data_IF_248766302069
#
_entry.id   IF_248766302069
#
_cell.length_a   1.000
_cell.length_b   1.000
_cell.length_c   1.000
_cell.angle_alpha   90.00
_cell.angle_beta   90.00
_cell.angle_gamma   90.00
#
_symmetry.space_group_name_H-M   'P 1'
#
loop_
_entity.id
_entity.type
_entity.pdbx_description
1 polymer ?
#
# COMPACT_ATOMS: atom_id res chain seq x y z
N UNK A 1 42.49 23.47 -51.62
CA UNK A 1 42.46 22.95 -49.84
C UNK A 1 41.25 23.05 -49.93
N UNK A 2 40.59 21.80 -49.16
CA UNK A 2 39.41 21.96 -48.35
C UNK A 2 40.16 21.48 -47.34
N UNK A 3 38.94 22.34 -46.07
CA UNK A 3 39.11 22.10 -44.63
C UNK A 3 37.89 20.88 -44.41
N UNK A 4 38.82 20.37 -43.28
CA UNK A 4 37.93 19.22 -42.68
C UNK A 4 37.34 19.69 -41.36
N UNK A 5 36.42 20.11 -41.67
CA UNK A 5 35.49 20.74 -39.96
C UNK A 5 35.60 19.69 -39.11
N UNK A 6 36.42 19.54 -38.15
CA UNK A 6 35.98 18.07 -37.17
C UNK A 6 34.67 18.52 -36.06
N UNK A 7 34.19 17.56 -36.46
CA UNK A 7 32.81 17.36 -35.30
C UNK A 7 33.02 17.23 -33.59
N UNK A 8 32.45 18.61 -33.09
CA UNK A 8 32.70 17.89 -31.41
C UNK A 8 32.19 16.67 -30.53
N UNK A 9 33.31 16.14 -29.93
CA UNK A 9 33.21 15.34 -29.29
C UNK A 9 32.13 15.38 -28.15
N UNK A 10 30.89 14.91 -28.37
CA UNK A 10 29.91 14.79 -28.06
C UNK A 10 30.60 14.48 -26.20
N UNK A 11 30.22 15.03 -25.46
CA UNK A 11 30.40 15.13 -23.88
C UNK A 11 29.86 13.68 -23.68
N UNK A 12 30.79 12.78 -23.26
CA UNK A 12 30.23 11.38 -22.58
C UNK A 12 29.23 11.92 -20.96
N UNK A 13 27.97 11.42 -21.18
CA UNK A 13 26.67 11.54 -19.97
C UNK A 13 27.26 10.15 -18.86
N UNK A 14 27.47 10.85 -17.71
CA UNK A 14 27.98 9.95 -16.84
C UNK A 14 26.67 8.55 -16.86
N UNK A 15 27.19 7.50 -17.06
CA UNK A 15 26.74 6.37 -17.45
C UNK A 15 25.58 5.97 -16.07
N UNK A 16 24.43 5.47 -16.44
CA UNK A 16 23.74 5.11 -15.20
C UNK A 16 24.24 3.72 -14.46
N UNK A 17 25.12 4.34 -13.60
CA UNK A 17 25.79 3.53 -12.76
C UNK A 17 25.30 3.27 -11.55
N UNK A 18 23.97 3.76 -10.86
CA UNK A 18 23.18 4.09 -9.56
C UNK A 18 22.26 2.63 -9.57
N UNK A 19 22.61 1.76 -10.13
CA UNK A 19 21.48 0.71 -9.82
C UNK A 19 22.02 -0.05 -9.71
N UNK A 20 23.64 -0.37 -9.68
CA UNK A 20 24.10 -1.89 -8.97
C UNK A 20 23.55 -2.39 -7.86
N UNK A 21 22.60 -3.28 -7.89
CA UNK A 21 22.80 -4.08 -7.12
C UNK A 21 23.90 -4.95 -7.38
N UNK A 22 24.32 -5.12 -5.85
CA UNK A 22 25.60 -5.80 -5.75
C UNK A 22 25.59 -6.80 -6.61
N UNK A 23 26.42 -6.78 -7.69
CA UNK A 23 25.90 -8.44 -8.60
C UNK A 23 26.89 -9.91 -8.01
N UNK A 24 27.05 -9.75 -6.39
CA UNK A 24 26.96 -10.74 -5.38
C UNK A 24 25.79 -11.83 -5.33
N UNK A 25 24.90 -12.79 -6.18
CA UNK A 25 23.74 -12.71 -5.68
C UNK A 25 23.58 -13.55 -4.69
N UNK A 26 24.73 -14.17 -3.92
CA UNK A 26 24.74 -15.19 -2.65
C UNK A 26 25.36 -14.20 -1.52
N UNK A 27 25.40 -12.75 -1.71
CA UNK A 27 25.75 -11.77 -0.34
C UNK A 27 24.08 -12.09 0.17
N UNK A 28 24.74 -12.54 1.41
CA UNK A 28 23.69 -12.67 2.48
C UNK A 28 23.51 -11.36 3.13
N UNK A 29 22.37 -10.51 3.32
CA UNK A 29 21.85 -9.32 3.61
C UNK A 29 21.49 -9.27 5.37
N UNK A 30 21.99 -8.23 6.05
CA UNK A 30 21.43 -8.63 7.95
C UNK A 30 20.19 -8.16 7.85
N UNK A 31 19.34 -9.36 8.57
CA UNK A 31 18.26 -9.07 8.67
C UNK A 31 18.53 -9.54 10.17
N UNK A 32 17.43 -8.88 11.04
CA UNK A 32 17.12 -9.29 12.33
C UNK A 32 15.90 -10.56 12.90
N UNK A 33 15.24 -11.00 11.61
CA UNK A 33 13.41 -11.47 11.80
C UNK A 33 14.26 -12.62 12.78
N UNK A 34 13.75 -12.91 13.83
CA UNK A 34 13.91 -13.95 14.78
C UNK A 34 12.49 -15.08 14.92
N UNK A 35 11.39 -14.63 14.39
CA UNK A 35 10.31 -15.54 14.53
C UNK A 35 8.79 -14.59 13.59
N UNK A 36 8.00 -15.30 13.37
CA UNK A 36 6.62 -15.82 13.09
C UNK A 36 5.79 -15.80 14.58
N UNK A 37 4.67 -14.72 14.77
CA UNK A 37 4.07 -15.01 15.48
C UNK A 37 2.68 -14.86 15.36
N UNK A 38 1.93 -15.46 15.80
CA UNK A 38 0.54 -15.44 15.93
C UNK A 38 -0.16 -14.06 16.33
N UNK A 39 -1.00 -13.66 15.38
CA UNK A 39 -1.32 -12.03 16.37
C UNK A 39 -2.65 -11.92 17.19
N UNK A 40 -2.82 -13.15 17.45
CA UNK A 40 -3.82 -13.55 18.73
C UNK A 40 -3.06 -14.32 19.67
N UNK A 41 -3.02 -15.31 19.38
CA UNK A 41 -2.01 -16.22 20.43
C UNK A 41 -0.99 -16.34 20.94
N UNK A 42 0.11 -15.35 20.40
CA UNK A 42 1.43 -15.78 20.86
C UNK A 42 2.20 -16.32 20.23
N UNK A 43 1.41 -17.42 19.55
CA UNK A 43 2.43 -18.42 19.62
C UNK A 43 3.55 -18.52 18.40
N UNK A 44 5.04 -19.18 18.57
CA UNK A 44 5.77 -18.66 17.46
C UNK A 44 5.97 -20.03 16.69
N UNK A 45 6.32 -19.52 15.30
CA UNK A 45 6.25 -20.38 14.09
C UNK A 45 8.02 -19.99 14.14
N UNK A 46 8.88 -20.86 13.15
CA UNK A 46 9.91 -20.41 12.64
C UNK A 46 9.94 -19.83 11.12
N UNK A 47 10.99 -18.90 11.38
CA UNK A 47 10.63 -17.72 9.90
C UNK A 47 11.49 -18.40 8.77
N UNK A 48 12.08 -19.10 8.53
CA UNK A 48 12.58 -19.94 7.26
C UNK A 48 11.59 -21.05 6.91
N UNK A 49 10.80 -21.41 6.90
CA UNK A 49 9.36 -22.10 7.03
C UNK A 49 8.17 -21.51 6.19
N UNK A 50 8.06 -22.07 5.18
CA UNK A 50 6.54 -21.17 4.19
C UNK A 50 4.69 -21.59 5.37
N UNK A 51 4.45 -20.94 5.78
CA UNK A 51 3.60 -20.37 6.56
C UNK A 51 2.37 -19.87 5.59
N UNK A 52 1.14 -20.17 6.09
CA UNK A 52 -0.31 -19.22 5.50
C UNK A 52 -0.45 -18.40 7.06
N UNK A 53 -1.97 -18.68 7.81
CA UNK A 53 -2.24 -18.58 8.83
C UNK A 53 -1.83 -19.85 10.05
N UNK A 54 -1.46 -18.88 11.39
CA UNK A 54 -1.15 -19.53 12.60
C UNK A 54 -2.45 -21.45 12.70
N UNK A 55 -2.23 -22.29 13.87
CA UNK A 55 -3.19 -23.35 13.94
C UNK A 55 -4.64 -22.40 14.41
N UNK A 56 -4.24 -21.77 14.95
CA UNK A 56 -5.61 -20.84 15.39
C UNK A 56 -6.45 -20.14 14.16
N UNK A 57 -5.69 -20.14 12.58
CA UNK A 57 -6.04 -19.76 11.57
C UNK A 57 -6.09 -18.36 11.84
N UNK A 58 -5.11 -17.36 12.90
CA UNK A 58 -4.84 -16.14 12.80
C UNK A 58 -3.58 -15.45 11.60
N UNK A 59 -3.40 -14.34 11.59
CA UNK A 59 -2.77 -14.00 11.00
C UNK A 59 -1.17 -14.16 11.39
N UNK A 60 0.02 -13.97 10.77
CA UNK A 60 0.95 -14.75 11.23
C UNK A 60 2.10 -13.11 11.39
N UNK A 61 2.52 -12.34 12.16
CA UNK A 61 3.57 -11.56 12.35
C UNK A 61 4.80 -11.65 12.30
N UNK A 62 5.43 -10.95 11.34
CA UNK A 62 7.14 -11.37 11.80
C UNK A 62 7.65 -10.53 12.91
N UNK A 63 8.32 -11.16 13.66
CA UNK A 63 8.79 -10.56 14.89
C UNK A 63 10.49 -10.30 14.88
N UNK A 64 11.18 -9.24 14.96
CA UNK A 64 12.63 -8.61 15.25
C UNK A 64 13.25 -9.31 16.31
N UNK A 65 14.58 -9.17 16.13
CA UNK A 65 15.65 -8.73 17.34
C UNK A 65 15.96 -7.11 17.40
N UNK A 66 14.94 -6.55 17.97
CA UNK A 66 15.11 -5.00 18.05
C UNK A 66 16.17 -4.52 18.32
N UNK A 67 16.68 -5.11 19.41
CA UNK A 67 18.22 -5.00 20.05
C UNK A 67 19.41 -4.82 19.05
N UNK A 68 19.59 -6.10 18.41
CA UNK A 68 20.41 -6.16 17.19
C UNK A 68 20.03 -5.40 16.22
N UNK A 69 18.99 -4.90 15.60
CA UNK A 69 18.46 -4.00 15.07
C UNK A 69 19.06 -2.07 15.48
N UNK A 70 19.16 -2.43 16.63
CA UNK A 70 19.60 -0.48 16.94
C UNK A 70 20.45 -0.26 17.48
N UNK A 71 21.48 -1.50 17.40
CA UNK A 71 22.58 -1.72 17.18
C UNK A 71 23.80 -1.34 16.05
N UNK A 72 23.16 -2.51 14.70
CA UNK A 72 23.55 -2.42 13.36
C UNK A 72 22.99 -1.16 12.37
N UNK A 73 21.90 -0.39 13.10
CA UNK A 73 21.32 0.63 11.92
C UNK A 73 21.34 1.96 12.76
N UNK A 74 21.74 2.95 11.88
CA UNK A 74 21.54 4.45 12.59
C UNK A 74 20.75 4.91 11.26
N UNK A 75 21.06 6.06 11.69
CA UNK A 75 19.55 7.52 10.82
C UNK A 75 21.16 7.95 9.66
N UNK A 76 22.03 7.91 10.05
CA UNK A 76 23.60 8.17 8.74
C UNK A 76 23.78 7.35 7.98
N UNK A 77 23.44 6.26 8.97
CA UNK A 77 23.72 4.72 7.24
C UNK A 77 22.57 4.82 6.57
N UNK A 78 21.52 5.46 6.48
CA UNK A 78 20.36 5.40 5.71
C UNK A 78 19.99 6.25 5.05
N UNK A 79 20.70 7.58 5.17
CA UNK A 79 21.27 8.59 4.19
C UNK A 79 22.11 8.51 2.83
N UNK A 80 23.00 7.68 3.33
CA UNK A 80 24.05 6.61 2.38
C UNK A 80 23.30 5.92 1.51
N UNK A 81 22.20 5.38 1.75
CA UNK A 81 21.47 4.25 1.02
C UNK A 81 20.23 4.87 -0.29
N UNK A 82 20.50 3.86 -1.46
CA UNK A 82 19.79 4.42 -2.50
C UNK A 82 18.43 4.48 -1.50
N UNK A 83 17.52 5.53 -2.27
CA UNK A 83 15.74 5.97 -2.20
C UNK A 83 14.95 4.41 -2.54
N UNK A 84 15.28 3.56 -1.91
CA UNK A 84 14.26 2.33 -2.02
C UNK A 84 13.71 1.92 -0.88
N UNK A 85 12.84 1.03 -1.31
CA UNK A 85 12.13 -0.13 -0.17
C UNK A 85 13.43 -0.67 0.84
N UNK A 86 14.19 -1.23 -0.60
CA UNK A 86 15.17 -2.13 0.59
C UNK A 86 16.20 -1.45 1.29
N UNK A 87 16.26 0.08 1.33
CA UNK A 87 16.54 0.73 2.02
C UNK A 87 16.99 0.58 3.65
N UNK A 88 16.28 -0.55 4.10
CA UNK A 88 15.24 -0.69 5.39
C UNK A 88 15.65 -2.04 5.74
N UNK A 89 16.69 -2.79 5.22
CA UNK A 89 17.11 -4.09 5.64
C UNK A 89 16.69 -5.12 6.78
N UNK A 90 17.30 -3.91 7.53
CA UNK A 90 17.66 -4.93 8.77
C UNK A 90 15.94 -5.14 9.60
N UNK A 91 15.17 -4.65 9.37
CA UNK A 91 14.05 -4.26 9.03
C UNK A 91 12.93 -5.21 8.12
N UNK A 92 13.42 -5.77 7.60
CA UNK A 92 12.90 -6.63 6.07
C UNK A 92 13.33 -8.03 5.96
N UNK A 93 12.45 -8.93 6.36
CA UNK A 93 12.65 -10.54 6.04
C UNK A 93 13.24 -10.76 5.08
N UNK A 94 14.08 -10.28 3.47
CA UNK A 94 14.44 -11.32 2.94
C UNK A 94 16.49 -10.89 2.91
N UNK A 95 16.78 -12.20 3.09
CA UNK A 95 18.31 -12.19 4.01
C UNK A 95 19.15 -12.32 2.45
N UNK A 96 18.85 -13.04 1.72
CA UNK A 96 19.89 -13.03 0.44
C UNK A 96 19.63 -12.03 -0.48
N UNK A 97 20.62 -10.90 -1.45
CA UNK A 97 20.24 -10.38 -2.25
C UNK A 97 19.95 -10.64 -3.88
N UNK A 98 19.72 -12.06 -4.02
CA UNK A 98 19.49 -12.66 -5.04
C UNK A 98 18.21 -13.12 -5.33
N UNK A 99 17.42 -13.51 -3.56
CA UNK A 99 16.20 -13.08 -3.44
C UNK A 99 15.17 -12.15 -3.58
N UNK A 100 15.71 -10.83 -3.70
CA UNK A 100 15.24 -10.27 -3.86
C UNK A 100 14.25 -9.79 -5.36
N UNK A 101 13.23 -9.50 -5.56
CA UNK A 101 11.95 -8.95 -6.99
C UNK A 101 12.21 -7.86 -6.88
N UNK A 102 12.37 -7.03 -7.53
CA UNK A 102 12.23 -5.76 -7.51
C UNK A 102 11.77 -5.21 -9.11
N UNK A 103 10.96 -3.73 -9.29
CA UNK A 103 10.61 -3.46 -10.17
C UNK A 103 10.96 -2.01 -10.22
N UNK A 104 11.87 -1.32 -8.99
CA UNK A 104 12.15 -0.49 -8.91
C UNK A 104 11.61 0.74 -7.80
N UNK A 105 10.73 -0.17 -6.82
CA UNK A 105 9.85 0.57 -5.66
C UNK A 105 10.85 1.54 -4.80
N UNK A 106 10.83 2.55 -5.54
CA UNK A 106 10.97 4.03 -5.04
C UNK A 106 10.76 4.70 -3.58
N UNK A 107 11.05 5.17 -2.85
CA UNK A 107 10.57 6.42 -2.03
C UNK A 107 9.36 6.92 -2.35
N UNK A 108 8.30 6.72 -1.89
CA UNK A 108 7.05 7.77 -2.45
C UNK A 108 6.82 9.19 -2.47
N UNK A 109 6.61 10.05 -2.68
CA UNK A 109 6.45 11.43 -2.23
C UNK A 109 5.25 11.81 -1.38
N UNK A 110 6.28 12.83 -0.68
CA UNK A 110 4.88 12.89 0.20
C UNK A 110 5.27 14.70 0.05
N UNK A 111 3.58 14.71 -0.58
CA UNK A 111 3.39 16.50 -1.36
C UNK A 111 2.04 16.88 0.10
N UNK A 112 2.90 18.13 -0.40
CA UNK A 112 2.18 19.38 0.87
C UNK A 112 1.00 19.52 -0.35
N UNK A 113 -0.18 19.70 0.28
CA UNK A 113 -1.55 20.41 -0.39
C UNK A 113 -2.24 21.76 0.13
N UNK A 114 -1.22 22.82 -0.35
CA UNK A 114 -0.97 24.41 0.10
C UNK A 114 -2.55 24.89 0.02
N UNK A 115 -3.55 24.68 -0.96
CA UNK A 115 -4.54 25.67 -1.60
C UNK A 115 -5.94 25.05 -0.40
N UNK A 116 -6.00 23.22 -0.22
CA UNK A 116 -6.58 22.44 0.19
C UNK A 116 -6.94 22.79 2.02
N UNK A 117 -5.27 23.02 2.26
CA UNK A 117 -4.80 23.44 3.65
C UNK A 117 -5.65 24.58 4.07
N UNK A 118 -5.26 26.04 3.16
CA UNK A 118 -5.62 27.10 3.02
C UNK A 118 -7.14 27.48 3.51
N UNK A 119 -7.63 26.47 2.55
CA UNK A 119 -9.29 26.89 2.39
C UNK A 119 -10.21 25.70 3.38
N UNK A 120 -9.29 25.23 4.10
CA UNK A 120 -9.96 24.22 5.40
C UNK A 120 -9.17 24.71 6.59
N UNK A 121 -8.76 25.66 6.61
CA UNK A 121 -7.99 26.36 7.87
C UNK A 121 -7.06 25.20 8.84
N UNK A 122 -6.36 24.36 7.50
CA UNK A 122 -5.84 23.34 8.33
C UNK A 122 -4.56 23.90 8.35
N UNK A 123 -3.18 23.71 9.38
CA UNK A 123 -2.07 23.94 9.76
C UNK A 123 -1.16 23.28 8.59
N UNK A 124 -1.34 21.94 8.25
CA UNK A 124 -0.61 21.28 7.47
C UNK A 124 -1.41 20.38 7.03
N UNK A 125 -1.44 19.87 5.67
CA UNK A 125 -2.17 18.41 4.84
C UNK A 125 -1.39 18.15 4.03
N UNK A 126 -0.66 17.31 4.19
CA UNK A 126 0.33 16.31 3.37
C UNK A 126 -0.30 14.90 2.71
N UNK A 127 -0.16 14.75 1.55
CA UNK A 127 -0.60 13.39 0.55
C UNK A 127 0.84 12.46 0.50
N UNK A 128 0.75 11.52 0.97
CA UNK A 128 1.48 10.22 0.61
C UNK A 128 1.10 9.69 -0.41
N UNK A 129 1.83 10.05 -1.97
CA UNK A 129 1.05 9.29 -2.89
C UNK A 129 1.57 8.20 -3.21
N UNK A 130 1.14 6.92 -2.70
CA UNK A 130 1.56 5.89 -3.10
C UNK A 130 1.05 4.90 -4.81
N UNK A 131 0.33 6.14 -5.39
CA UNK A 131 0.49 6.10 -6.97
C UNK A 131 1.75 5.80 -7.68
N UNK A 132 2.40 6.25 -7.18
CA UNK A 132 3.73 5.88 -7.74
C UNK A 132 4.83 5.11 -7.98
N UNK A 133 4.42 3.98 -7.10
CA UNK A 133 4.54 2.50 -7.26
C UNK A 133 4.40 2.10 -8.34
N UNK A 134 5.86 0.96 -8.84
CA UNK A 134 5.40 -0.01 -9.75
C UNK A 134 3.96 -0.61 -9.75
N UNK A 135 3.20 -0.76 -10.68
CA UNK A 135 1.81 -1.07 -10.76
C UNK A 135 0.87 0.12 -10.38
N UNK A 136 1.36 1.25 -10.31
CA UNK A 136 0.32 2.66 -10.27
C UNK A 136 -0.61 2.57 -8.34
N UNK A 137 0.03 1.71 -7.61
CA UNK A 137 -0.40 1.30 -5.94
C UNK A 137 0.54 0.95 -5.32
N UNK A 138 0.00 1.61 -3.74
CA UNK A 138 0.84 0.71 -3.09
C UNK A 138 1.10 -1.05 -2.27
N UNK A 139 0.36 -1.72 -3.44
CA UNK A 139 0.11 -3.06 -3.25
C UNK A 139 1.24 -3.45 -3.46
N UNK A 140 1.82 -2.85 -4.46
CA UNK A 140 3.56 -3.28 -5.12
C UNK A 140 4.57 -3.61 -3.22
N UNK A 141 4.21 -2.30 -2.41
CA UNK A 141 5.11 -2.80 -1.34
C UNK A 141 4.82 -4.09 -0.87
N UNK A 142 3.66 -4.56 -0.73
CA UNK A 142 3.31 -5.56 -0.04
C UNK A 142 3.54 -7.18 -0.92
N UNK A 143 3.41 -7.10 -1.95
CA UNK A 143 3.66 -7.64 -2.62
C UNK A 143 5.05 -8.21 -3.41
N UNK A 144 5.58 -7.14 -3.37
CA UNK A 144 7.21 -7.31 -3.48
C UNK A 144 8.12 -8.13 -2.62
N UNK A 145 7.12 -7.99 -1.39
CA UNK A 145 7.66 -8.49 -0.25
C UNK A 145 7.25 -9.97 -0.07
N UNK A 146 6.28 -10.25 -0.36
CA UNK A 146 5.76 -11.14 0.01
C UNK A 146 6.23 -12.43 -1.37
N UNK A 147 6.17 -11.99 -2.76
CA UNK A 147 7.19 -12.23 -3.50
C UNK A 147 8.58 -12.96 -3.63
N UNK A 148 8.99 -11.63 -3.01
CA UNK A 148 10.81 -12.10 -2.70
C UNK A 148 11.02 -13.30 -1.63
N UNK A 149 10.01 -13.16 -0.85
CA UNK A 149 9.96 -14.42 0.41
C UNK A 149 9.23 -15.38 -0.26
N UNK A 150 8.47 -15.51 -1.48
CA UNK A 150 8.29 -16.86 -1.25
C UNK A 150 9.10 -17.78 -2.92
N UNK A 151 9.64 -16.49 -2.95
CA UNK A 151 11.13 -17.32 -4.35
C UNK A 151 12.21 -17.92 -3.18
N UNK A 152 12.52 -17.02 -2.24
CA UNK A 152 13.50 -17.60 -0.99
C UNK A 152 12.89 -19.30 -0.46
N UNK A 153 11.70 -18.98 -0.26
CA UNK A 153 11.13 -20.33 -0.05
C UNK A 153 10.66 -21.49 -0.72
N UNK A 154 11.12 -21.30 -1.96
CA UNK A 154 10.85 -22.30 -3.44
C UNK A 154 9.81 -22.45 -3.58
N UNK A 155 8.56 -21.48 -3.52
CA UNK A 155 7.25 -21.17 -3.96
C UNK A 155 7.19 -21.39 -5.84
N UNK A 156 6.73 -21.76 -6.34
CA UNK A 156 6.35 -22.36 -7.79
C UNK A 156 5.14 -21.95 -8.31
N UNK A 157 4.29 -21.83 -7.45
CA UNK A 157 2.63 -20.97 -8.21
C UNK A 157 1.81 -20.22 -6.88
N UNK A 158 1.75 -18.99 -7.11
CA UNK A 158 0.81 -18.54 -5.96
C UNK A 158 -0.13 -17.89 -6.62
N UNK A 159 -1.52 -18.08 -5.99
CA UNK A 159 -2.99 -17.80 -6.11
C UNK A 159 -3.54 -16.47 -5.17
N UNK A 160 -4.06 -15.41 -5.52
CA UNK A 160 -4.90 -14.83 -4.58
C UNK A 160 -6.45 -14.43 -5.31
N UNK A 161 -7.76 -13.92 -4.45
CA UNK A 161 -8.87 -13.03 -4.65
C UNK A 161 -7.94 -11.58 -4.78
N UNK A 162 -8.91 -10.66 -5.33
CA UNK A 162 -8.08 -9.04 -5.73
C UNK A 162 -9.40 -8.44 -6.03
N UNK A 163 -9.83 -7.33 -5.91
CA UNK A 163 -10.96 -6.36 -6.60
C UNK A 163 -9.95 -5.57 -7.19
N UNK A 164 -8.67 -5.89 -7.92
CA UNK A 164 -7.53 -5.36 -9.07
C UNK A 164 -6.32 -5.19 -8.18
N UNK A 165 -5.87 -4.00 -8.05
CA UNK A 165 -4.62 -3.42 -7.68
C UNK A 165 -3.99 -4.63 -6.80
N UNK A 166 -4.56 -5.86 -5.86
CA UNK A 166 -3.01 -6.59 -5.48
C UNK A 166 -2.98 -7.60 -6.79
N UNK A 167 -3.66 -7.97 -7.03
CA UNK A 167 -3.83 -8.68 -8.32
C UNK A 167 -2.61 -8.23 -9.63
N UNK A 168 -2.79 -7.22 -9.47
CA UNK A 168 -1.89 -6.65 -11.06
C UNK A 168 -0.48 -6.56 -10.01
N UNK A 169 -0.36 -6.45 -9.00
CA UNK A 169 0.86 -5.88 -8.33
C UNK A 169 1.39 -7.57 -8.47
N UNK A 170 0.78 -8.52 -7.31
CA UNK A 170 1.21 -10.10 -7.81
C UNK A 170 1.66 -10.66 -9.18
N UNK A 171 1.15 -10.35 -10.29
CA UNK A 171 0.91 -11.02 -11.70
C UNK A 171 2.55 -10.16 -12.02
N UNK A 172 2.73 -8.58 -11.51
CA UNK A 172 4.12 -8.09 -11.80
C UNK A 172 4.98 -8.87 -11.38
N UNK A 173 5.59 -8.90 -10.06
CA UNK A 173 6.55 -9.54 -9.36
C UNK A 173 6.81 -10.91 -9.81
N UNK A 174 5.17 -11.49 -9.84
CA UNK A 174 5.58 -13.51 -9.92
C UNK A 174 6.20 -13.29 -11.13
N UNK A 175 5.74 -12.72 -12.24
CA UNK A 175 6.15 -12.93 -14.27
C UNK A 175 7.78 -12.22 -13.90
N UNK A 176 8.17 -11.37 -12.80
CA UNK A 176 9.77 -10.88 -12.44
C UNK A 176 10.49 -11.63 -12.79
N UNK A 177 9.82 -13.05 -11.31
CA UNK A 177 10.92 -13.75 -10.97
C UNK A 177 10.72 -15.19 -11.45
N UNK A 178 9.91 -15.51 -12.27
CA UNK A 178 9.20 -16.72 -13.04
C UNK A 178 8.23 -17.53 -12.16
N UNK A 179 7.50 -17.22 -11.71
CA UNK A 179 6.75 -17.91 -10.24
C UNK A 179 5.39 -17.82 -10.91
N UNK A 180 4.39 -18.70 -11.43
CA UNK A 180 2.85 -18.80 -11.34
C UNK A 180 2.31 -17.89 -11.25
N UNK A 181 1.49 -17.25 -11.58
CA UNK A 181 0.39 -16.82 -10.75
C UNK A 181 -1.15 -17.08 -11.03
N UNK A 182 -2.08 -17.35 -10.13
CA UNK A 182 -3.52 -17.68 -10.75
C UNK A 182 -4.28 -16.29 -9.74
N UNK A 183 -4.94 -15.84 -10.51
CA UNK A 183 -5.69 -14.48 -10.10
C UNK A 183 -7.16 -14.42 -10.00
N UNK A 184 -8.33 -14.43 -8.77
CA UNK A 184 -9.67 -14.59 -8.93
C UNK A 184 -10.16 -13.16 -8.29
N UNK A 185 -10.83 -12.98 -9.70
CA UNK A 185 -11.55 -10.92 -9.37
C UNK A 185 -12.88 -11.41 -9.27
N UNK A 186 -13.94 -10.36 -8.39
CA UNK A 186 -15.45 -10.33 -8.93
C UNK A 186 -15.32 -9.78 -10.71
N UNK A 187 -16.84 -10.00 -10.63
CA UNK A 187 -17.02 -9.94 -12.58
C UNK A 187 -17.05 -8.57 -12.88
N UNK A 188 -17.23 -7.59 -11.41
CA UNK A 188 -17.59 -6.08 -11.65
C UNK A 188 -15.97 -5.44 -11.45
N UNK A 189 -14.77 -5.85 -11.45
CA UNK A 189 -13.50 -5.66 -11.04
C UNK A 189 -13.21 -4.48 -12.79
N UNK A 190 -12.41 -3.40 -12.02
CA UNK A 190 -12.45 -2.68 -13.40
C UNK A 190 -11.40 -3.20 -14.47
N UNK A 191 -12.01 -2.98 -15.68
CA UNK A 191 -11.24 -3.42 -16.51
C UNK A 191 -9.76 -3.36 -17.11
N UNK A 192 -9.65 -2.09 -16.41
CA UNK A 192 -8.18 -1.62 -16.84
C UNK A 192 -7.51 -2.63 -15.92
N UNK A 193 -7.83 -2.82 -14.79
CA UNK A 193 -7.27 -3.67 -13.76
C UNK A 193 -7.15 -5.78 -14.31
N UNK A 194 -8.00 -5.98 -14.60
CA UNK A 194 -8.26 -7.23 -15.34
C UNK A 194 -7.03 -7.43 -16.42
N UNK A 195 -7.12 -6.33 -17.59
CA UNK A 195 -6.36 -6.72 -18.33
C UNK A 195 -4.54 -6.65 -17.81
N UNK A 196 -4.77 -5.40 -17.06
CA UNK A 196 -3.08 -5.34 -16.57
C UNK A 196 -2.46 -6.68 -15.83
N UNK A 197 -3.68 -7.47 -15.22
CA UNK A 197 -2.77 -8.81 -14.98
C UNK A 197 -3.17 -9.77 -15.77
N UNK A 198 -3.98 -9.82 -16.35
CA UNK A 198 -4.17 -10.87 -17.79
C UNK A 198 -2.38 -10.96 -18.42
N UNK A 199 -2.24 -8.93 -18.89
CA UNK A 199 -1.21 -8.88 -20.05
C UNK A 199 0.30 -9.13 -19.27
N UNK A 200 0.41 -8.79 -18.01
CA UNK A 200 1.54 -9.61 -17.08
C UNK A 200 1.67 -10.88 -16.71
N UNK A 201 1.07 -11.33 -17.23
CA UNK A 201 1.40 -13.23 -17.25
C UNK A 201 0.58 -14.10 -16.62
N UNK A 202 -0.03 -13.28 -15.56
CA UNK A 202 -1.07 -14.15 -14.75
C UNK A 202 -2.57 -14.76 -15.34
N UNK A 203 -2.57 -15.78 -14.93
CA UNK A 203 -3.98 -16.47 -15.10
C UNK A 203 -5.44 -15.62 -14.01
N UNK A 204 -5.73 -15.38 -15.25
CA UNK A 204 -7.13 -14.07 -14.21
C UNK A 204 -8.31 -14.70 -14.35
N UNK A 205 -8.78 -15.15 -13.39
CA UNK A 205 -10.49 -15.32 -13.70
C UNK A 205 -11.18 -14.43 -12.46
N UNK A 206 -12.46 -14.31 -13.81
CA UNK A 206 -13.94 -13.34 -13.14
C UNK A 206 -14.66 -14.30 -12.48
N UNK A 207 -15.00 -14.22 -11.46
CA UNK A 207 -16.21 -14.77 -10.31
C UNK A 207 -17.69 -13.88 -10.16
N UNK A 208 -18.54 -14.26 -10.29
CA UNK A 208 -19.80 -13.83 -10.50
C UNK A 208 -19.93 -13.94 -8.29
N UNK A 209 -19.17 -13.39 -8.13
CA UNK A 209 -19.18 -13.27 -6.91
C UNK A 209 -18.80 -11.95 -6.06
N UNK A 210 -18.73 -11.83 -4.49
CA UNK A 210 -17.35 -10.68 -4.23
C UNK A 210 -15.97 -11.45 -4.00
N UNK A 211 -15.36 -10.48 -3.29
CA UNK A 211 -14.17 -10.70 -2.84
C UNK A 211 -13.73 -12.44 -2.26
N UNK A 212 -14.55 -12.59 -1.40
CA UNK A 212 -15.00 -13.22 -0.26
C UNK A 212 -15.07 -14.91 -0.59
N UNK A 213 -16.32 -14.72 -2.17
CA UNK A 213 -16.14 -16.10 -2.84
C UNK A 213 -14.81 -16.03 -3.42
N UNK A 214 -14.41 -15.30 -4.02
CA UNK A 214 -12.87 -15.52 -4.74
C UNK A 214 -12.09 -16.00 -3.57
N UNK A 215 -11.85 -15.63 -2.56
CA UNK A 215 -11.01 -15.99 -1.49
C UNK A 215 -11.12 -17.62 -1.08
N UNK A 216 -12.61 -18.20 -1.34
CA UNK A 216 -13.04 -19.44 -1.06
C UNK A 216 -12.97 -20.24 -1.67
N UNK A 217 -12.52 -19.81 -3.18
CA UNK A 217 -12.33 -20.78 -4.58
C UNK A 217 -10.53 -20.64 -4.38
N UNK A 218 -9.75 -19.85 -3.90
CA UNK A 218 -8.48 -19.66 -3.13
C UNK A 218 -7.98 -21.07 -2.38
N UNK A 219 -8.87 -20.65 -1.29
CA UNK A 219 -8.91 -22.11 -0.11
C UNK A 219 -8.47 -22.86 -0.48
N UNK A 220 -9.83 -23.58 -1.50
CA UNK A 220 -10.11 -24.54 -2.07
C UNK A 220 -9.21 -25.59 -2.67
N UNK A 221 -8.80 -24.67 -4.08
CA UNK A 221 -8.11 -24.66 -4.87
C UNK A 221 -6.17 -24.83 -3.94
N UNK A 222 -5.77 -24.74 -2.86
CA UNK A 222 -4.75 -24.68 -2.34
C UNK A 222 -4.48 -26.38 -1.92
N UNK A 223 -5.25 -26.72 -1.94
CA UNK A 223 -5.54 -28.49 -1.29
C UNK A 223 -5.48 -29.28 -2.82
N UNK A 224 -6.24 -28.79 -3.46
CA UNK A 224 -6.75 -29.36 -4.83
C UNK A 224 -5.02 -29.28 -6.00
N UNK A 225 -4.65 -28.06 -5.99
CA UNK A 225 -3.88 -27.37 -7.00
C UNK A 225 -2.22 -27.17 -6.31
N UNK A 226 -2.16 -27.15 -5.09
CA UNK A 226 -0.91 -26.73 -4.17
C UNK A 226 -0.29 -25.45 -4.05
N UNK A 227 -1.31 -24.40 -4.94
CA UNK A 227 -0.44 -22.96 -5.38
C UNK A 227 -0.51 -22.63 -3.56
N UNK A 228 0.06 -21.74 -3.18
CA UNK A 228 0.52 -21.07 -2.20
C UNK A 228 -1.19 -19.37 -2.04
N UNK A 229 -1.59 -19.75 -1.26
CA UNK A 229 -2.55 -18.99 -0.71
C UNK A 229 -1.98 -17.23 -0.02
N UNK A 230 -2.34 -15.99 -1.41
CA UNK A 230 -0.92 -15.13 -1.09
C UNK A 230 -2.48 -13.86 -0.78
N UNK A 231 -3.27 -14.98 -0.27
CA UNK A 231 -4.27 -13.89 0.17
C UNK A 231 -3.98 -12.58 0.84
N UNK A 232 -4.90 -11.58 1.10
CA UNK A 232 -4.52 -10.40 2.15
C UNK A 232 -4.30 -10.64 3.59
N UNK A 233 -3.86 -10.61 4.53
CA UNK A 233 -2.99 -10.93 5.99
C UNK A 233 -3.45 -12.75 5.62
N UNK A 234 -3.34 -13.80 4.93
CA UNK A 234 -3.06 -15.42 4.98
C UNK A 234 -1.61 -15.42 4.24
N UNK A 235 -0.60 -14.88 4.05
CA UNK A 235 0.44 -15.21 3.90
C UNK A 235 1.42 -13.57 4.85
N UNK A 236 2.42 -13.90 5.79
CA UNK A 236 2.89 -13.24 6.64
C UNK A 236 4.03 -11.74 6.22
N UNK A 237 4.05 -11.53 5.28
CA UNK A 237 5.06 -10.60 4.45
C UNK A 237 4.98 -9.52 4.14
N UNK A 238 3.10 -9.51 3.70
CA UNK A 238 2.58 -8.64 2.92
C UNK A 238 2.90 -7.13 4.02
N UNK A 239 2.70 -7.23 5.48
CA UNK A 239 2.95 -6.52 6.18
C UNK A 239 4.24 -5.75 6.12
N UNK A 240 5.26 -6.55 6.04
CA UNK A 240 6.64 -6.42 6.23
C UNK A 240 6.83 -5.41 5.20
N UNK A 241 6.02 -5.42 4.16
CA UNK A 241 6.16 -4.58 2.89
C UNK A 241 5.40 -3.41 2.78
N UNK A 242 4.06 -3.53 3.59
CA UNK A 242 3.43 -2.23 4.13
C UNK A 242 4.17 -1.27 5.14
N UNK A 243 5.06 -2.27 5.95
CA UNK A 243 5.42 -1.25 7.16
C UNK A 243 6.39 -0.52 7.11
N UNK A 244 7.13 -0.55 5.44
CA UNK A 244 7.78 0.62 4.59
C UNK A 244 6.96 1.92 5.10
N UNK A 245 6.19 2.05 4.56
CA UNK A 245 5.36 3.19 4.70
C UNK A 245 5.32 4.11 5.53
N UNK A 246 5.08 3.38 6.77
CA UNK A 246 5.58 4.22 8.24
C UNK A 246 7.01 4.19 8.76
N UNK A 247 8.15 3.46 7.79
CA UNK A 247 9.70 4.04 7.76
C UNK A 247 9.75 5.59 6.81
N UNK A 248 9.40 5.19 5.87
CA UNK A 248 9.43 6.13 5.03
C UNK A 248 8.75 7.42 5.48
N UNK A 249 8.00 7.33 5.95
CA UNK A 249 7.14 8.53 6.79
C UNK A 249 7.73 8.94 7.69
N UNK A 250 7.88 8.66 8.54
CA UNK A 250 9.26 8.61 9.82
C UNK A 250 10.59 9.58 9.21
N UNK A 251 10.92 9.17 8.53
CA UNK A 251 11.91 9.25 7.73
C UNK A 251 12.01 10.53 7.09
N UNK A 252 10.92 10.77 6.14
CA UNK A 252 10.95 12.17 5.70
C UNK A 252 10.12 13.38 6.02
N UNK A 253 9.65 13.10 7.37
CA UNK A 253 9.50 13.92 8.56
C UNK A 253 10.88 13.98 9.44
N UNK A 254 12.03 13.59 9.48
CA UNK A 254 12.93 13.88 9.94
C UNK A 254 12.76 13.16 11.66
N UNK A 255 12.10 11.83 11.21
CA UNK A 255 12.21 10.84 12.21
C UNK A 255 11.82 12.07 13.30
N UNK A 256 10.14 12.91 12.89
CA UNK A 256 9.10 12.52 13.24
C UNK A 256 8.00 12.12 13.12
N UNK A 257 6.38 12.53 13.53
CA UNK A 257 5.62 11.47 13.48
C UNK A 257 4.30 12.66 12.98
N UNK A 258 3.26 13.03 12.41
CA UNK A 258 2.68 13.31 12.03
C UNK A 258 1.68 13.34 13.44
N UNK A 259 0.44 14.21 13.38
CA UNK A 259 -0.68 14.29 14.15
C UNK A 259 -1.69 13.17 14.34
N UNK A 260 -1.77 12.77 12.86
CA UNK A 260 -3.06 12.35 12.61
C UNK A 260 -2.91 11.01 11.46
N UNK A 261 -3.05 10.30 11.09
CA UNK A 261 -3.03 9.50 9.71
C UNK A 261 -3.76 9.51 9.17
N UNK A 262 -4.81 9.60 8.29
CA UNK A 262 -5.88 9.04 7.40
C UNK A 262 -5.64 8.32 6.55
N UNK A 263 -5.59 6.78 6.81
CA UNK A 263 -5.79 5.62 5.95
C UNK A 263 -7.35 4.94 5.22
N UNK A 264 -6.72 4.70 3.92
CA UNK A 264 -8.27 4.07 3.54
C UNK A 264 -7.71 2.33 3.69
N UNK A 265 -9.08 1.85 4.55
CA UNK A 265 -9.05 0.94 5.02
C UNK A 265 -9.89 -0.22 4.46
N UNK A 266 -9.70 -0.77 3.60
CA UNK A 266 -10.44 -2.50 3.67
C UNK A 266 -9.98 -3.46 4.37
N UNK A 267 -8.80 -4.57 3.97
CA UNK A 267 -8.13 -5.68 4.48
C UNK A 267 -6.82 -5.02 5.81
N UNK A 268 -6.70 -3.48 5.56
CA UNK A 268 -6.13 -2.85 6.78
C UNK A 268 -4.52 -3.22 6.71
N UNK A 269 -3.83 -4.13 5.82
CA UNK A 269 -2.26 -4.67 5.90
C UNK A 269 -1.61 -2.94 6.17
N UNK A 270 -1.70 -1.55 5.14
CA UNK A 270 -1.07 -0.64 5.47
C UNK A 270 -1.14 0.22 6.58
N UNK A 271 -2.65 0.53 7.16
CA UNK A 271 -2.99 0.84 8.81
C UNK A 271 -1.83 0.10 9.82
N UNK A 272 -2.07 -1.45 9.81
CA UNK A 272 -1.42 -2.29 10.74
C UNK A 272 0.04 -2.52 10.40
N UNK A 273 0.62 -2.41 9.10
CA UNK A 273 2.13 -2.34 9.18
C UNK A 273 2.42 -1.00 9.69
N UNK A 274 2.01 0.12 8.93
CA UNK A 274 2.73 1.68 9.88
C UNK A 274 2.64 1.68 10.98
N UNK A 275 1.43 0.99 12.01
CA UNK A 275 1.21 0.81 13.54
C UNK A 275 2.77 0.00 13.73
N UNK A 276 2.66 -1.31 13.37
CA UNK A 276 4.22 -1.99 13.68
C UNK A 276 5.35 -0.86 13.10
N UNK A 277 5.12 0.04 12.26
CA UNK A 277 6.75 0.40 11.60
C UNK A 277 7.10 1.56 12.80
N UNK A 278 5.98 1.99 13.43
CA UNK A 278 5.98 2.98 14.52
C UNK A 278 6.81 2.39 15.96
N UNK A 279 6.05 1.74 15.99
CA UNK A 279 6.06 0.42 17.35
C UNK A 279 8.00 0.04 17.61
N UNK A 280 8.55 0.06 16.48
CA UNK A 280 9.79 -0.79 15.73
C UNK A 280 10.39 0.55 15.86
N UNK A 281 10.52 1.86 15.27
CA UNK A 281 11.12 2.98 15.36
C UNK A 281 11.23 3.29 16.35
N UNK A 282 10.40 3.19 17.49
CA UNK A 282 10.26 3.81 18.94
C UNK A 282 11.27 2.90 19.64
N UNK A 283 11.53 1.46 19.86
CA UNK A 283 11.95 0.50 20.46
C UNK A 283 13.05 0.66 20.08
N UNK A 284 14.02 1.29 18.72
CA UNK A 284 15.64 1.07 17.82
C UNK A 284 15.95 2.72 18.64
N UNK A 285 14.62 3.49 19.39
CA UNK A 285 14.86 4.83 19.48
C UNK A 285 14.94 5.85 18.46
N UNK A 286 14.48 5.65 16.91
CA UNK A 286 14.27 6.72 15.98
C UNK A 286 13.60 7.48 15.98
N UNK A 287 12.41 7.17 16.43
CA UNK A 287 10.94 8.26 17.38
C UNK A 287 11.40 8.06 18.73
N UNK A 288 10.42 9.55 19.12
CA UNK A 288 10.15 9.55 20.55
C UNK A 288 8.46 8.43 20.91
N UNK A 289 8.27 8.90 22.02
CA UNK A 289 7.02 7.87 22.64
C UNK A 289 6.23 8.48 22.06
N UNK A 290 5.67 9.46 21.33
CA UNK A 290 4.54 9.88 20.39
C UNK A 290 4.79 9.20 19.59
N UNK A 291 3.63 8.48 19.01
CA UNK A 291 2.89 8.08 17.51
C UNK A 291 1.35 8.54 16.91
N UNK A 292 1.22 8.81 15.87
CA UNK A 292 0.26 9.19 14.88
C UNK A 292 -0.87 8.73 15.69
N UNK A 293 -1.88 8.88 15.54
CA UNK A 293 -3.74 9.02 15.78
C UNK A 293 -3.88 8.33 13.96
N UNK A 294 -4.06 6.72 14.17
CA UNK A 294 -4.43 5.80 13.09
C UNK A 294 -5.83 6.37 13.06
N UNK A 295 -6.56 6.81 12.13
CA UNK A 295 -7.71 6.74 10.92
C UNK A 295 -8.16 5.62 10.31
N UNK A 296 -8.66 4.94 10.58
CA UNK A 296 -8.86 4.29 9.36
C UNK A 296 -10.64 4.58 8.75
N UNK A 297 -10.48 5.04 7.47
CA UNK A 297 -11.41 5.38 6.57
C UNK A 297 -12.19 4.44 5.78
N UNK A 298 -12.87 4.62 5.87
CA UNK A 298 -15.05 3.33 5.06
C UNK A 298 -15.36 4.28 4.28
N UNK A 299 -16.14 3.61 3.45
CA UNK A 299 -17.24 3.95 2.19
C UNK A 299 -18.04 3.72 2.95
N UNK A 300 -18.91 4.38 3.20
CA UNK A 300 -20.35 4.25 4.21
C UNK A 300 -21.43 2.85 3.37
N UNK A 301 -21.00 2.38 2.17
CA UNK A 301 -22.04 1.52 1.61
C UNK A 301 -20.74 -0.38 1.82
N UNK A 302 -19.85 0.18 3.21
CA UNK A 302 -18.99 -1.04 3.26
C UNK A 302 -18.24 -0.69 4.46
N UNK A 303 -18.69 0.03 5.31
CA UNK A 303 -17.98 0.34 6.83
C UNK A 303 -17.72 -1.03 7.80
N UNK A 304 -17.77 -1.83 7.77
CA UNK A 304 -17.81 -3.08 9.07
C UNK A 304 -16.92 -2.74 10.20
N UNK A 305 -15.43 -2.19 9.45
CA UNK A 305 -14.64 -1.29 10.96
C UNK A 305 -15.02 -0.48 11.68
N UNK A 306 -15.87 0.60 10.66
CA UNK A 306 -16.69 1.80 11.84
C UNK A 306 -17.51 1.54 12.48
N UNK A 307 -18.44 0.27 12.28
CA UNK A 307 -19.58 -0.37 12.73
C UNK A 307 -19.28 -1.23 13.65
N UNK A 308 -17.96 -1.99 14.28
CA UNK A 308 -17.33 -2.75 15.35
C UNK A 308 -16.81 -1.36 15.94
N UNK A 309 -15.76 -0.26 15.52
CA UNK A 309 -15.22 0.56 16.74
C UNK A 309 -16.28 1.25 17.58
N UNK A 310 -17.40 2.03 17.10
CA UNK A 310 -18.41 2.24 17.44
C UNK A 310 -19.02 1.51 18.83
N UNK A 311 -19.22 0.04 18.32
CA UNK A 311 -19.96 -0.82 18.88
C UNK A 311 -19.41 -1.01 20.35
N UNK A 312 -17.63 -0.73 20.01
CA UNK A 312 -16.59 -1.55 21.22
C UNK A 312 -16.16 -2.72 20.90
N UNK A 313 -16.52 -3.63 19.97
CA UNK A 313 -16.17 -5.38 19.75
C UNK A 313 -15.12 -5.04 19.06
N UNK A 314 -14.40 -6.56 19.07
CA UNK A 314 -12.94 -6.62 19.32
C UNK A 314 -13.06 -7.41 17.44
N UNK A 315 -14.32 -7.62 17.33
CA UNK A 315 -14.31 -8.30 15.65
C UNK A 315 -15.35 -7.41 15.26
N UNK A 316 -15.24 -7.57 13.71
CA UNK A 316 -16.22 -6.85 12.93
C UNK A 316 -16.72 -8.39 12.32
N UNK A 317 -18.33 -7.89 12.04
CA UNK A 317 -19.58 -8.90 11.39
C UNK A 317 -19.61 -8.46 10.32
N UNK A 318 -19.60 -9.12 8.95
CA UNK A 318 -19.28 -9.33 7.86
C UNK A 318 -20.29 -7.91 7.51
N UNK A 319 -20.09 -7.44 6.41
CA UNK A 319 -21.14 -6.57 6.15
C UNK A 319 -21.83 -6.79 4.70
N UNK A 320 -23.36 -6.91 4.95
CA UNK A 320 -24.38 -7.29 3.88
C UNK A 320 -24.39 -6.45 2.38
N UNK A 321 -24.42 -6.27 1.55
CA UNK A 321 -24.66 -5.47 0.58
C UNK A 321 -23.55 -4.40 0.01
N UNK A 322 -22.64 -4.69 0.01
CA UNK A 322 -21.48 -4.06 0.14
C UNK A 322 -21.07 -3.62 -1.30
N UNK A 323 -21.43 -1.85 -1.37
CA UNK A 323 -21.25 -1.08 -2.30
C UNK A 323 -20.50 -0.31 -2.25
N UNK A 324 -19.51 0.51 -2.72
CA UNK A 324 -18.60 1.95 -3.01
C UNK A 324 -17.91 1.84 -4.58
N UNK A 325 -17.42 2.90 -4.88
CA UNK A 325 -16.78 3.48 -5.76
C UNK A 325 -15.38 3.27 -5.58
N UNK A 326 -14.96 3.28 -4.31
CA UNK A 326 -13.60 2.61 -3.90
C UNK A 326 -13.58 1.22 -4.07
N UNK A 327 -13.17 0.75 -4.65
CA UNK A 327 -13.47 -0.50 -4.73
C UNK A 327 -12.25 -1.57 -4.22
N UNK A 328 -11.15 -1.02 -3.65
CA UNK A 328 -10.08 -1.33 -3.19
C UNK A 328 -10.40 -1.10 -1.16
N UNK A 329 -11.34 -0.76 -0.88
CA UNK A 329 -11.76 -0.64 0.39
C UNK A 329 -12.98 -1.21 0.30
N UNK A 330 -13.59 -1.90 -0.59
CA UNK A 330 -14.90 -2.94 0.04
C UNK A 330 -14.91 -4.17 0.20
N UNK A 331 -14.37 -3.89 1.27
CA UNK A 331 -14.26 -5.72 1.97
C UNK A 331 -15.15 -5.84 2.90
N UNK A 332 -15.88 -6.48 2.73
CA UNK A 332 -17.00 -7.14 3.72
C UNK A 332 -16.94 -7.49 5.24
N UNK A 333 -15.71 -8.37 4.87
CA UNK A 333 -14.93 -8.96 6.20
C UNK A 333 -12.94 -9.10 5.74
N UNK A 334 -12.91 -8.37 6.66
CA UNK A 334 -11.20 -8.42 6.98
C UNK A 334 -10.85 -9.75 7.77
N UNK A 335 -9.84 -10.29 7.36
CA UNK A 335 -8.81 -11.46 8.22
C UNK A 335 -8.57 -10.76 9.38
N UNK A 336 -8.16 -9.63 9.40
CA UNK A 336 -7.12 -8.99 10.28
C UNK A 336 -8.22 -7.68 10.85
N UNK A 337 -9.48 -7.82 11.12
CA UNK A 337 -10.42 -7.08 11.75
C UNK A 337 -10.06 -6.22 13.44
N UNK A 338 -9.68 -7.35 14.15
CA UNK A 338 -9.10 -7.13 15.61
C UNK A 338 -7.93 -6.52 15.14
N UNK A 339 -6.69 -6.87 14.50
CA UNK A 339 -5.53 -5.63 14.81
C UNK A 339 -5.91 -4.72 14.26
N UNK A 340 -6.75 -3.70 12.96
CA UNK A 340 -6.92 -2.61 12.41
C UNK A 340 -7.60 -1.93 14.12
N UNK A 341 -8.77 -2.26 14.53
CA UNK A 341 -9.25 -1.94 15.70
C UNK A 341 -8.47 -1.61 16.70
N UNK A 342 -7.48 -2.79 17.07
CA UNK A 342 -6.46 -2.52 17.83
C UNK A 342 -5.63 -1.13 18.10
N UNK A 343 -5.35 -0.83 16.39
CA UNK A 343 -3.94 0.36 15.69
C UNK A 343 -4.66 1.34 16.02
N UNK A 344 -6.29 0.93 15.57
CA UNK A 344 -6.72 2.66 16.14
C UNK A 344 -7.19 3.10 17.02
N UNK A 345 -7.62 2.01 18.32
CA UNK A 345 -7.60 2.12 19.32
C UNK A 345 -6.35 2.63 20.08
N UNK A 346 -5.57 1.94 20.11
CA UNK A 346 -3.97 1.73 21.15
C UNK A 346 -3.20 3.22 20.27
N UNK A 347 -4.08 3.75 19.03
CA UNK A 347 -3.17 4.94 19.00
C UNK A 347 -4.18 6.18 19.10
N UNK A 348 -5.37 5.93 19.83
CA UNK A 348 -6.38 7.29 20.10
C UNK A 348 -7.26 7.43 18.91
N UNK A 349 -6.94 6.89 17.77
CA UNK A 349 -7.32 7.14 16.55
C UNK A 349 -9.04 7.07 16.66
N UNK A 350 -9.57 6.92 15.56
CA UNK A 350 -11.44 6.60 14.97
C UNK A 350 -11.65 5.76 13.67
N UNK A 351 -12.43 5.24 13.59
CA UNK A 351 -12.64 4.72 12.33
C UNK A 351 -14.21 5.81 12.03
N UNK A 352 -14.25 5.91 10.66
CA UNK A 352 -15.12 6.81 10.41
C UNK A 352 -15.56 6.38 8.44
N UNK A 353 -16.81 6.84 8.43
CA UNK A 353 -17.32 6.08 7.35
C UNK A 353 -17.50 7.71 6.10
N UNK A 354 -17.44 7.58 4.69
CA UNK A 354 -17.70 9.07 4.30
C UNK A 354 -18.26 7.91 2.89
N UNK A 355 -19.62 9.09 2.34
CA UNK A 355 -20.27 8.75 1.53
C UNK A 355 -19.78 8.80 0.08
N UNK A 356 -19.89 8.45 -1.13
CA UNK A 356 -19.45 8.32 -2.39
C UNK A 356 -19.50 9.42 -3.28
N UNK A 357 -20.72 10.06 -3.00
CA UNK A 357 -20.48 11.39 -3.01
C UNK A 357 -20.05 12.39 -2.42
N UNK A 358 -19.21 12.24 -1.21
CA UNK A 358 -18.71 12.96 -0.76
C UNK A 358 -17.32 12.67 -1.00
N UNK A 359 -16.74 11.46 -1.69
CA UNK A 359 -15.27 10.80 -2.39
C UNK A 359 -15.67 11.45 -3.62
N UNK A 360 -16.36 11.44 -4.57
CA UNK A 360 -16.46 12.17 -5.62
C UNK A 360 -16.14 13.65 -5.25
N UNK A 361 -16.91 14.42 -4.95
CA UNK A 361 -16.70 15.86 -4.67
C UNK A 361 -15.35 15.87 -4.54
N UNK A 362 -14.76 14.95 -3.23
CA UNK A 362 -13.16 15.41 -2.79
C UNK A 362 -12.84 15.45 -3.74
N UNK A 363 -12.42 13.91 -4.63
CA UNK A 363 -11.71 13.69 -6.04
C UNK A 363 -11.32 14.80 -7.02
N UNK A 364 -12.93 15.38 -7.21
CA UNK A 364 -12.90 16.62 -8.24
C UNK A 364 -12.32 17.89 -7.06
N UNK A 365 -12.43 17.99 -6.15
CA UNK A 365 -11.52 19.32 -5.60
C UNK A 365 -10.03 19.16 -5.58
N UNK A 366 -9.23 17.75 -5.20
CA UNK A 366 -8.01 17.70 -4.95
C UNK A 366 -7.32 17.99 -6.95
N UNK A 367 -8.15 17.47 -7.53
CA UNK A 367 -7.64 17.25 -8.93
C UNK A 367 -7.85 19.14 -9.25
N UNK A 368 -9.34 19.75 -9.09
CA UNK A 368 -9.13 20.87 -10.13
C UNK A 368 -8.32 22.05 -9.39
N UNK A 369 -7.91 21.77 -7.59
CA UNK A 369 -7.03 22.93 -7.15
C UNK A 369 -5.66 22.76 -6.57
N UNK A 370 -5.36 21.12 -6.27
CA UNK A 370 -3.90 20.93 -6.19
C UNK A 370 -3.21 20.39 -8.06
N UNK A 371 -4.53 19.82 -8.90
CA UNK A 371 -3.66 19.32 -10.07
C UNK A 371 -3.47 17.48 -9.74
N UNK A 372 -3.94 17.07 -8.48
CA UNK A 372 -3.70 15.87 -7.99
C UNK A 372 -4.78 14.91 -8.36
N UNK A 373 -4.69 13.83 -9.22
CA UNK A 373 -5.78 13.07 -9.44
C UNK A 373 -5.47 12.15 -8.30
N UNK A 374 -6.55 12.04 -7.49
CA UNK A 374 -6.39 10.90 -6.42
C UNK A 374 -6.78 9.45 -7.02
N UNK A 375 -6.88 8.10 -6.15
CA UNK A 375 -7.65 7.45 -6.53
C UNK A 375 -8.80 7.53 -5.66
N UNK A 376 -9.86 6.55 -5.70
CA UNK A 376 -11.13 6.85 -5.09
C UNK A 376 -11.04 6.83 -3.36
N UNK A 377 -10.40 5.89 -2.95
CA UNK A 377 -9.66 5.30 -1.71
C UNK A 377 -8.85 6.61 -1.32
N UNK A 378 -7.83 7.23 -1.76
CA UNK A 378 -7.16 8.21 -1.63
C UNK A 378 -8.22 9.55 -1.25
N UNK A 379 -9.48 10.01 -2.06
CA UNK A 379 -10.29 10.89 -2.33
C UNK A 379 -10.80 10.85 -0.77
N UNK A 380 -11.48 9.23 -0.56
CA UNK A 380 -12.29 8.70 0.64
C UNK A 380 -11.53 9.67 1.96
N UNK A 381 -10.30 9.43 2.12
CA UNK A 381 -9.24 9.97 3.18
C UNK A 381 -9.25 11.60 3.55
N UNK A 382 -9.13 12.36 1.93
CA UNK A 382 -9.52 13.59 1.65
C UNK A 382 -10.93 14.24 2.27
N UNK A 383 -12.16 13.64 1.90
CA UNK A 383 -13.37 13.39 2.46
C UNK A 383 -13.80 13.44 4.10
N UNK A 384 -13.15 11.71 4.90
CA UNK A 384 -13.02 12.22 6.07
C UNK A 384 -12.26 13.51 6.59
N UNK A 385 -11.47 13.59 6.44
CA UNK A 385 -10.87 14.64 7.17
C UNK A 385 -11.57 15.63 6.77
N UNK A 386 -12.38 16.64 5.91
CA UNK A 386 -13.26 17.56 5.69
C UNK A 386 -14.07 17.31 6.63
N UNK A 387 -14.86 16.14 7.03
CA UNK A 387 -15.73 15.93 7.78
C UNK A 387 -15.22 15.72 9.36
N UNK A 388 -14.08 15.35 9.45
CA UNK A 388 -13.28 15.24 10.85
C UNK A 388 -13.07 16.78 11.60
N UNK A 389 -12.74 17.56 10.57
CA UNK A 389 -12.41 19.22 10.83
C UNK A 389 -13.62 20.07 11.20
N UNK A 390 -14.51 19.64 10.78
CA UNK A 390 -16.11 19.97 10.86
C UNK A 390 -16.02 19.81 12.27
N UNK A 391 -16.50 18.46 12.44
CA UNK A 391 -16.94 17.67 13.59
C UNK A 391 -16.05 18.13 14.99
N UNK A 392 -15.13 18.36 14.95
CA UNK A 392 -14.04 18.53 15.77
C UNK A 392 -13.33 17.64 15.90
N UNK A 393 -12.94 16.73 15.59
CA UNK A 393 -12.12 14.75 15.95
C UNK A 393 -10.93 15.26 15.37
N UNK A 394 -10.40 16.26 14.16
CA UNK A 394 -9.28 16.30 14.32
C UNK A 394 -8.86 18.33 13.97
N UNK A 395 -8.33 18.76 15.10
CA UNK A 395 -8.01 19.96 15.33
C UNK A 395 -7.46 20.89 13.92
N UNK A 396 -8.00 21.99 13.60
CA UNK A 396 -6.84 22.74 12.81
C UNK A 396 -5.20 22.93 12.92
N UNK A 397 -4.80 22.84 13.92
CA UNK A 397 -3.63 23.13 14.18
C UNK A 397 -2.74 21.53 14.11
N UNK A 398 -3.28 20.42 13.39
CA UNK A 398 -2.89 19.15 13.79
C UNK A 398 -2.23 18.83 12.60
N UNK A 399 -1.17 18.58 12.19
CA UNK A 399 -0.49 17.69 10.72
C UNK A 399 -1.25 16.81 10.30
N UNK A 400 -1.85 16.82 9.52
CA UNK A 400 -2.53 15.25 8.93
C UNK A 400 -1.79 15.02 7.59
N UNK A 401 -1.54 13.90 7.67
CA UNK A 401 -1.39 12.61 6.51
C UNK A 401 -2.25 12.10 5.86
N UNK A 402 -2.94 12.05 4.76
CA UNK A 402 -4.07 11.30 4.18
C UNK A 402 -2.94 10.47 3.07
N UNK A 403 -3.31 8.78 2.72
CA UNK A 403 -2.88 8.20 2.10
C UNK A 403 -3.64 7.89 0.63
N UNK A 404 -2.96 8.44 -0.36
CA UNK A 404 -3.42 8.12 -1.75
C UNK A 404 -3.02 6.70 -2.35
N UNK A 405 -3.90 5.88 -2.18
CA UNK A 405 -3.27 4.13 -2.51
C UNK A 405 -2.63 3.92 -3.53
N UNK A 406 -3.21 4.62 -5.20
CA UNK A 406 -3.57 4.65 -5.90
C UNK A 406 -3.17 5.64 -7.14
N UNK A 407 -2.45 5.16 -8.28
CA UNK A 407 -2.92 6.54 -8.91
C UNK A 407 -4.70 6.59 -9.67
N UNK A 408 -5.42 7.55 -9.87
CA UNK A 408 -6.06 8.02 -10.19
C UNK A 408 -7.17 7.56 -11.53
N UNK A 409 -5.72 6.76 -12.71
CA UNK A 409 -6.06 6.40 -13.87
C UNK A 409 -6.11 5.06 -14.10
N UNK A 410 -6.16 4.23 -13.07
CA UNK A 410 -6.85 3.15 -12.82
C UNK A 410 -7.73 2.51 -12.60
N UNK A 411 -8.96 3.97 -12.22
CA UNK A 411 -10.34 3.90 -12.15
C UNK A 411 -11.24 5.07 -13.03
N UNK A 412 -12.59 4.10 -13.51
CA UNK A 412 -13.33 5.18 -14.55
C UNK A 412 -13.45 6.33 -14.04
N UNK A 413 -12.87 7.47 -15.14
CA UNK A 413 -12.79 8.76 -14.49
C UNK A 413 -13.88 9.35 -15.54
N UNK A 414 -14.93 10.26 -14.99
CA UNK A 414 -15.98 10.79 -15.55
C UNK A 414 -15.59 11.39 -17.19
N UNK A 415 -16.24 11.64 -17.57
CA UNK A 415 -16.06 12.63 -19.34
C UNK A 415 -16.34 13.73 -18.87
N UNK A 416 -15.18 14.86 -19.02
CA UNK A 416 -15.13 16.19 -18.90
C UNK A 416 -15.01 16.77 -19.66
N UNK A 417 -14.83 16.43 -21.13
CA UNK A 417 -14.32 16.62 -22.70
C UNK A 417 -15.63 17.59 -23.44
N UNK A 418 -14.73 18.47 -23.96
CA UNK A 418 -15.88 19.32 -25.30
C UNK A 418 -15.33 18.88 -26.66
N UNK A 419 -16.31 18.46 -27.28
CA UNK A 419 -16.14 18.22 -28.52
C UNK A 419 -15.85 19.54 -29.57
N UNK A 420 -14.69 20.15 -30.53
CA UNK A 420 -14.86 20.69 -31.32
C UNK A 420 -14.41 20.42 -32.97
N UNK A 421 -15.83 20.60 -33.65
CA UNK A 421 -15.81 19.94 -35.12
C UNK A 421 -14.65 20.78 -35.30
N UNK A 422 -13.56 20.85 -36.41
CA UNK A 422 -12.73 21.49 -36.87
C UNK A 422 -12.72 21.99 -38.44
N UNK A 423 -14.07 21.21 -39.02
CA UNK A 423 -14.80 21.45 -40.25
C UNK A 423 -15.67 22.93 -40.23
N UNK A 424 -16.28 23.53 -39.08
CA UNK A 424 -17.01 24.42 -38.70
C UNK A 424 -16.03 25.87 -38.17
N UNK A 425 -16.34 26.91 -38.27
CA UNK A 425 -16.11 28.12 -38.12
C UNK A 425 -15.96 27.74 -36.37
N UNK A 426 -14.55 27.84 -35.41
CA UNK A 426 -14.49 28.01 -34.13
C UNK A 426 -14.74 29.24 -33.64
N UNK A 427 -16.48 29.33 -32.49
CA UNK A 427 -15.89 30.30 -32.10
C UNK A 427 -14.95 31.01 -30.74
N UNK A 428 -13.68 31.01 -30.91
CA UNK A 428 -13.04 31.18 -30.04
C UNK A 428 -13.12 32.22 -28.37
N UNK A 429 -14.83 32.97 -28.65
CA UNK A 429 -15.04 33.63 -27.62
C UNK A 429 -16.05 32.84 -26.38
N UNK A 430 -16.59 31.73 -27.17
CA UNK A 430 -16.80 30.67 -26.49
C UNK A 430 -15.85 29.51 -25.63
N UNK A 431 -14.85 29.33 -26.45
CA UNK A 431 -14.23 28.70 -25.57
C UNK A 431 -13.64 28.99 -24.10
#
# INVERSE_FOLDING_TARGET
MMQRHERPQAASHPRADALRYDDNLTTERPTFVSHLECAATGERYPADELHNLSRAGKPLIVRYDLDGVRTALTKEALTRRAPDLWRYRELLPVRRTGDIVSLGEAVTPLLAMPKLSARRGAAELLVKDEGRLPTGSFKARGLVMAVSMAKALGVSHMAMPTNGNAGAALAAYASRCGIRSTIFCPQDTPEVNVSEIALQGATVYRVNGLIDDCGKIVAEGKAKVGWFDTSTLKEPYWIEGKKTMGLELAEQLGWQVPDVILYPTGGGTGLIGMWKAFAELEAIGFIGGKRPRMVAVQAAGCAPMVRAFEAGVEHALRWEDAHTIAAGIRVPQAVGDFLILRAVRESKGFAIAVEDDAITAALDEAAREEGFLMCPEGAATYAALKQSLADGRIRRDEQAVLFNCATGLKYPLPPVHRTLDRTKPIDFAAL
#
